data_IF_489479942284
#
_entry.id   IF_489479942284
#
_cell.length_a   1.000
_cell.length_b   1.000
_cell.length_c   1.000
_cell.angle_alpha   90.00
_cell.angle_beta   90.00
_cell.angle_gamma   90.00
#
_symmetry.space_group_name_H-M   'P 1'
#
loop_
_entity.id
_entity.type
_entity.pdbx_description
1 polymer ?
#
# COMPACT_ATOMS: atom_id res chain seq x y z
N UNK A 1 25.09 10.08 25.77
CA UNK A 1 25.77 11.55 25.23
C UNK A 1 24.15 12.41 24.81
N UNK A 2 23.88 13.62 26.28
CA UNK A 2 22.77 14.02 26.10
C UNK A 2 23.59 15.79 25.73
N UNK A 3 22.61 16.17 24.16
CA UNK A 3 23.09 17.44 24.07
C UNK A 3 21.99 18.25 24.45
N UNK A 4 21.82 20.01 24.71
CA UNK A 4 21.23 21.23 24.92
C UNK A 4 21.94 21.66 24.24
N UNK A 5 20.41 21.95 23.01
CA UNK A 5 20.51 22.66 21.83
C UNK A 5 19.77 24.17 22.37
N UNK A 6 20.08 25.76 22.42
CA UNK A 6 19.21 26.60 22.07
C UNK A 6 19.05 26.90 23.76
N UNK A 7 20.12 26.74 24.29
CA UNK A 7 20.27 27.53 25.94
C UNK A 7 19.36 27.13 26.93
N UNK A 8 19.48 27.85 28.31
CA UNK A 8 19.03 26.87 29.65
C UNK A 8 17.34 25.89 29.25
N UNK A 9 16.83 26.85 28.22
CA UNK A 9 15.18 26.40 28.29
C UNK A 9 15.42 25.72 26.41
N UNK A 10 16.84 25.20 25.63
CA UNK A 10 16.41 24.82 25.03
C UNK A 10 15.91 23.40 25.17
N UNK A 11 15.85 22.81 23.74
CA UNK A 11 15.66 21.18 23.46
C UNK A 11 17.01 20.49 23.60
N UNK A 12 16.63 19.40 24.64
CA UNK A 12 17.39 18.18 25.14
C UNK A 12 16.90 17.43 23.78
N UNK A 13 18.39 16.77 23.63
CA UNK A 13 18.67 15.25 23.10
C UNK A 13 19.24 14.39 23.20
N UNK A 14 19.22 13.26 23.10
CA UNK A 14 20.44 12.01 23.37
C UNK A 14 19.46 11.42 25.02
N UNK A 15 20.79 11.02 25.57
CA UNK A 15 20.50 9.97 26.86
C UNK A 15 20.76 10.84 27.85
N UNK A 16 20.12 10.80 28.65
CA UNK A 16 20.07 11.41 30.66
C UNK A 16 19.86 9.97 31.34
N UNK A 17 20.27 9.32 32.04
CA UNK A 17 20.54 8.12 32.92
C UNK A 17 19.40 6.93 32.37
N UNK A 18 18.28 6.62 33.02
CA UNK A 18 17.37 5.72 32.63
C UNK A 18 16.38 6.30 31.33
N UNK A 19 16.49 7.66 30.65
CA UNK A 19 15.54 8.35 30.11
C UNK A 19 16.31 8.80 28.86
N UNK A 20 15.57 8.68 27.52
CA UNK A 20 16.07 9.03 26.18
C UNK A 20 15.03 10.08 26.24
N UNK A 21 15.81 11.64 25.68
CA UNK A 21 15.05 12.63 24.92
C UNK A 21 15.19 12.74 23.44
N UNK A 22 13.94 12.92 22.65
CA UNK A 22 14.06 13.25 21.64
C UNK A 22 13.08 14.10 20.81
N UNK A 23 13.78 14.61 19.91
CA UNK A 23 13.21 16.54 19.19
C UNK A 23 11.85 15.80 18.19
N UNK A 24 10.54 15.67 17.99
CA UNK A 24 10.08 15.40 16.71
C UNK A 24 8.62 16.80 16.73
N UNK A 25 8.91 16.79 15.30
CA UNK A 25 7.60 18.10 15.27
C UNK A 25 8.05 19.32 15.98
N UNK A 26 9.14 19.47 16.36
CA UNK A 26 9.06 21.04 17.67
C UNK A 26 9.06 20.90 18.87
N UNK A 27 8.55 19.43 19.34
CA UNK A 27 7.94 18.97 20.46
C UNK A 27 9.15 17.70 21.62
N UNK A 28 9.98 18.01 22.44
CA UNK A 28 10.74 17.34 23.31
C UNK A 28 10.07 16.14 24.11
N UNK A 29 10.10 15.12 23.40
CA UNK A 29 9.33 13.62 23.59
C UNK A 29 10.19 12.98 24.22
N UNK A 30 9.81 12.62 25.72
CA UNK A 30 11.02 11.58 26.67
C UNK A 30 10.15 10.04 27.02
N UNK A 31 11.24 9.17 26.90
CA UNK A 31 10.83 8.04 27.17
C UNK A 31 11.79 7.31 27.82
N UNK A 32 11.51 6.24 28.44
CA UNK A 32 12.34 5.09 28.59
C UNK A 32 13.20 4.67 27.94
N UNK A 33 14.71 4.20 28.41
CA UNK A 33 15.16 3.56 27.78
C UNK A 33 14.59 2.17 27.66
N UNK A 34 14.75 2.04 25.91
CA UNK A 34 14.44 0.26 25.91
C UNK A 34 15.15 -0.54 26.64
N UNK A 35 14.23 -1.56 27.40
CA UNK A 35 15.15 -2.79 28.05
C UNK A 35 15.77 -3.71 26.59
N UNK A 36 16.91 -4.00 27.02
CA UNK A 36 17.69 -4.98 26.18
C UNK A 36 17.18 -6.26 26.01
N UNK A 37 16.58 -6.89 24.94
CA UNK A 37 16.18 -8.23 24.65
C UNK A 37 17.22 -9.41 25.21
N UNK A 38 17.41 -10.32 25.90
CA UNK A 38 17.92 -11.03 26.06
C UNK A 38 17.03 -12.30 26.01
N UNK A 39 17.77 -13.10 24.98
CA UNK A 39 16.44 -14.41 24.75
C UNK A 39 16.64 -14.70 23.36
N UNK A 40 16.39 -15.93 22.60
CA UNK A 40 16.11 -16.49 21.08
C UNK A 40 15.67 -15.76 20.61
N UNK A 41 15.70 -15.55 19.52
CA UNK A 41 14.38 -14.30 18.54
C UNK A 41 13.83 -15.49 17.70
N UNK A 42 12.51 -14.87 18.22
CA UNK A 42 11.45 -15.82 17.88
C UNK A 42 11.25 -16.14 16.39
N UNK A 43 10.60 -17.17 15.80
CA UNK A 43 10.21 -16.80 14.70
C UNK A 43 9.08 -16.15 13.94
N UNK A 44 8.13 -15.42 15.01
CA UNK A 44 7.45 -14.29 14.65
C UNK A 44 7.63 -13.44 14.44
N UNK A 45 8.78 -12.90 15.52
CA UNK A 45 9.53 -11.82 15.46
C UNK A 45 10.98 -11.67 14.03
N UNK A 46 11.32 -13.24 13.62
CA UNK A 46 11.58 -12.86 12.19
C UNK A 46 11.07 -12.58 11.21
N UNK A 47 9.72 -13.16 11.29
CA UNK A 47 8.93 -13.15 10.35
C UNK A 47 8.78 -11.51 9.59
N UNK A 48 8.29 -10.39 10.95
CA UNK A 48 7.45 -9.22 11.17
C UNK A 48 9.50 -7.91 10.57
N UNK A 49 10.14 -8.78 11.29
CA UNK A 49 11.88 -8.42 10.67
C UNK A 49 11.64 -8.34 8.80
N UNK A 50 11.33 -9.28 8.47
CA UNK A 50 11.59 -9.98 7.20
C UNK A 50 10.83 -8.90 6.23
N UNK A 51 9.10 -8.89 6.80
CA UNK A 51 8.00 -8.26 6.17
C UNK A 51 8.80 -6.49 6.27
N UNK A 52 9.52 -6.19 7.40
CA UNK A 52 9.57 -5.12 7.47
C UNK A 52 10.77 -4.69 6.85
N UNK A 53 11.64 -5.09 6.36
CA UNK A 53 12.76 -5.10 5.83
C UNK A 53 12.24 -5.00 4.02
N UNK A 54 11.63 -6.31 3.53
CA UNK A 54 11.26 -6.10 2.56
C UNK A 54 10.35 -4.95 2.01
N UNK A 55 9.43 -4.49 2.88
CA UNK A 55 8.64 -3.02 2.30
C UNK A 55 9.32 -2.00 2.51
N UNK A 56 10.56 -2.04 3.59
CA UNK A 56 11.13 -0.72 3.71
C UNK A 56 11.89 -0.58 2.25
N UNK A 57 13.03 -1.47 2.10
CA UNK A 57 13.64 -1.72 1.02
C UNK A 57 12.59 -1.22 -0.39
N UNK A 58 11.42 -1.93 -0.74
CA UNK A 58 10.61 -1.50 -1.64
C UNK A 58 9.96 0.07 -1.88
N UNK A 59 10.12 0.30 -0.51
CA UNK A 59 8.88 2.06 -1.03
C UNK A 59 9.78 2.90 -1.01
N UNK A 60 11.25 2.55 -0.09
CA UNK A 60 12.20 3.39 -0.01
C UNK A 60 12.87 4.38 -1.87
N UNK A 61 12.25 3.31 -2.72
CA UNK A 61 12.77 3.36 -3.99
C UNK A 61 11.66 4.68 -4.41
N UNK A 62 10.52 4.30 -4.14
CA UNK A 62 9.54 5.66 -4.50
C UNK A 62 9.21 6.99 -3.18
N UNK A 63 10.52 7.17 -2.75
CA UNK A 63 10.15 8.08 -1.36
C UNK A 63 10.13 9.50 -2.18
N UNK A 64 10.89 9.71 -3.54
CA UNK A 64 10.03 11.05 -3.76
C UNK A 64 8.23 11.28 -4.43
N UNK A 65 8.14 10.36 -4.95
CA UNK A 65 6.55 10.07 -4.86
C UNK A 65 5.45 9.94 -4.07
N UNK A 66 6.17 9.32 -2.83
CA UNK A 66 5.31 9.11 -1.25
C UNK A 66 5.09 10.67 -1.04
N UNK A 67 5.95 11.49 -1.01
CA UNK A 67 6.11 13.10 -0.93
C UNK A 67 5.12 13.53 -1.47
N UNK A 68 4.57 13.37 -2.59
CA UNK A 68 3.98 14.07 -3.55
C UNK A 68 2.17 13.60 -2.99
N UNK A 69 2.25 12.03 -3.32
CA UNK A 69 1.17 11.28 -3.13
C UNK A 69 0.48 11.45 -1.74
N UNK A 70 1.39 11.72 -1.16
CA UNK A 70 0.75 11.85 0.91
C UNK A 70 1.24 13.40 1.39
N UNK A 71 0.64 14.27 0.85
CA UNK A 71 0.60 15.50 1.04
C UNK A 71 0.55 16.00 2.59
N UNK A 72 1.57 16.75 3.38
CA UNK A 72 2.17 16.69 4.66
C UNK A 72 0.23 16.97 5.19
N UNK A 73 -0.36 17.00 5.84
CA UNK A 73 -1.72 16.94 6.73
C UNK A 73 -1.48 17.34 8.17
N UNK A 74 -1.53 18.55 8.18
CA UNK A 74 -1.41 19.39 9.66
C UNK A 74 -2.05 18.50 10.85
N UNK A 75 -3.07 17.79 10.41
CA UNK A 75 -4.15 16.86 11.83
C UNK A 75 -2.68 16.02 11.99
N UNK A 76 -2.41 15.37 11.21
CA UNK A 76 -1.87 13.64 11.14
C UNK A 76 -0.18 14.14 11.78
N UNK A 77 0.28 13.56 13.01
CA UNK A 77 1.12 13.45 13.79
C UNK A 77 2.24 12.42 12.95
N UNK A 78 2.11 12.38 11.42
CA UNK A 78 2.68 10.75 10.39
C UNK A 78 3.64 11.45 9.60
N UNK A 79 4.48 11.12 9.16
CA UNK A 79 5.49 10.88 8.13
C UNK A 79 4.62 10.54 6.74
N UNK A 80 4.98 11.29 5.37
CA UNK A 80 3.98 10.58 4.49
C UNK A 80 4.29 9.18 4.02
N UNK A 81 5.38 9.01 4.74
CA UNK A 81 6.13 7.32 4.55
C UNK A 81 5.54 6.47 5.10
N UNK A 82 5.28 7.01 6.29
CA UNK A 82 4.45 6.22 7.83
C UNK A 82 3.27 5.62 6.98
N UNK A 83 2.41 7.03 6.31
CA UNK A 83 1.32 6.76 6.35
C UNK A 83 0.89 5.75 5.06
N UNK A 84 2.02 5.48 4.23
CA UNK A 84 2.14 4.76 2.90
C UNK A 84 2.30 3.60 3.40
N UNK A 85 3.49 3.06 4.27
CA UNK A 85 3.92 2.46 5.34
C UNK A 85 3.05 1.64 5.38
N UNK A 86 2.14 2.19 6.18
CA UNK A 86 1.46 1.18 7.40
C UNK A 86 0.39 0.90 6.69
N UNK A 87 0.09 1.49 5.36
CA UNK A 87 -1.65 0.67 4.46
C UNK A 87 -0.79 -0.63 3.38
N UNK A 88 0.37 -0.44 3.25
CA UNK A 88 1.22 -1.45 2.60
C UNK A 88 1.48 -2.84 3.13
N UNK A 89 1.78 -2.57 4.44
CA UNK A 89 2.21 -3.67 5.47
C UNK A 89 1.34 -4.72 5.67
N UNK A 90 0.13 -4.14 5.69
CA UNK A 90 -1.63 -5.28 5.67
C UNK A 90 -1.42 -5.66 4.56
N UNK A 91 -1.87 -5.36 3.56
CA UNK A 91 -2.27 -5.43 2.07
C UNK A 91 -1.27 -6.07 0.84
N UNK A 92 -0.14 -6.01 0.91
CA UNK A 92 1.07 -6.08 -0.47
C UNK A 92 2.01 -7.06 0.02
N UNK A 93 1.94 -7.35 1.28
CA UNK A 93 3.23 -8.81 1.51
C UNK A 93 2.37 -9.77 1.58
N UNK A 94 2.22 -10.57 0.46
CA UNK A 94 1.95 -12.35 0.31
C UNK A 94 3.24 -13.50 0.42
N UNK A 95 2.91 -14.72 0.85
CA UNK A 95 3.58 -15.73 1.52
C UNK A 95 3.87 -16.05 2.89
N UNK A 96 4.65 -16.62 3.35
CA UNK A 96 4.67 -17.24 4.49
C UNK A 96 6.85 -17.14 4.68
N UNK A 97 6.73 -16.34 5.85
CA UNK A 97 8.39 -16.97 6.10
C UNK A 97 9.03 -17.79 6.02
N UNK A 98 9.84 -18.19 5.11
CA UNK A 98 11.22 -16.99 4.70
C UNK A 98 10.91 -16.76 3.44
N UNK A 99 9.96 -17.56 2.86
CA UNK A 99 9.05 -17.31 1.36
C UNK A 99 8.62 -15.56 1.46
N UNK A 100 9.01 -14.35 1.31
CA UNK A 100 7.32 -13.43 1.36
C UNK A 100 7.89 -12.50 0.29
N UNK A 101 6.51 -12.50 -0.64
CA UNK A 101 6.58 -11.83 -1.92
C UNK A 101 6.07 -10.80 -1.82
N UNK A 102 6.01 -9.40 -2.18
CA UNK A 102 5.25 -8.02 -3.12
C UNK A 102 4.29 -8.96 -4.07
N UNK A 103 2.83 -8.30 -3.73
CA UNK A 103 1.68 -7.81 -4.66
C UNK A 103 1.93 -6.59 -5.08
N UNK A 104 2.21 -6.66 -6.08
CA UNK A 104 2.47 -5.26 -6.64
C UNK A 104 1.22 -4.50 -7.22
N UNK A 105 0.13 -5.98 -7.65
CA UNK A 105 -0.82 -5.20 -7.65
C UNK A 105 -1.85 -3.97 -6.82
N UNK A 106 -1.62 -4.40 -5.50
CA UNK A 106 -2.17 -3.88 -4.32
C UNK A 106 -1.57 -2.54 -3.68
N UNK A 107 -0.30 -2.79 -4.32
CA UNK A 107 0.75 -1.33 -4.08
C UNK A 107 -0.54 -0.34 -4.08
N UNK A 108 -0.32 0.69 -3.32
CA UNK A 108 -0.64 2.28 -3.14
C UNK A 108 0.39 3.14 -2.84
N UNK A 109 0.39 3.97 -3.66
CA UNK A 109 1.54 5.16 -3.46
C UNK A 109 1.26 6.84 -3.06
N UNK A 110 -0.20 6.74 -3.39
CA UNK A 110 -0.95 7.81 -3.35
C UNK A 110 -2.62 7.91 -2.54
N UNK A 111 -2.78 8.78 -1.70
CA UNK A 111 -4.64 8.19 -1.42
C UNK A 111 -5.63 9.48 -1.24
N UNK A 112 -6.08 10.34 -1.90
CA UNK A 112 -7.20 11.15 -1.32
C UNK A 112 -8.22 11.26 -2.25
N UNK A 113 -8.86 12.55 -2.01
CA UNK A 113 -10.46 12.64 -2.30
C UNK A 113 -10.59 12.95 -4.10
N UNK A 114 -9.43 13.08 -4.61
CA UNK A 114 -9.36 13.37 -5.75
C UNK A 114 -9.50 12.23 -6.70
N UNK A 115 -10.65 12.54 -8.13
CA UNK A 115 -10.94 11.36 -8.56
C UNK A 115 -9.87 11.08 -9.82
N UNK A 116 -9.12 9.40 -10.06
CA UNK A 116 -8.29 9.27 -10.79
C UNK A 116 -8.87 9.11 -12.16
N UNK A 117 -8.17 8.93 -12.95
CA UNK A 117 -8.14 8.55 -14.37
C UNK A 117 -9.12 7.65 -14.85
N UNK A 118 -10.38 8.02 -15.15
CA UNK A 118 -11.58 7.10 -16.05
C UNK A 118 -11.01 6.53 -17.54
N UNK A 119 -11.05 5.06 -16.96
CA UNK A 119 -10.66 4.24 -18.56
C UNK A 119 -9.08 4.16 -19.18
N UNK A 120 -8.81 4.24 -18.21
CA UNK A 120 -6.86 4.41 -18.48
C UNK A 120 -6.58 2.97 -19.08
N UNK A 121 -6.16 3.22 -20.75
CA UNK A 121 -5.72 2.49 -21.32
C UNK A 121 -4.11 2.76 -21.72
N UNK A 122 -3.62 1.51 -21.84
CA UNK A 122 -2.08 1.42 -22.26
C UNK A 122 -2.00 0.52 -23.24
N UNK A 123 -1.63 1.77 -24.76
CA UNK A 123 -1.87 1.01 -26.09
C UNK A 123 -0.08 0.95 -26.28
N UNK A 124 -0.05 -0.45 -26.50
CA UNK A 124 1.36 -0.32 -27.56
C UNK A 124 1.35 0.50 -28.86
N UNK A 125 2.07 1.33 -28.80
CA UNK A 125 2.42 1.71 -30.96
C UNK A 125 3.31 0.92 -31.30
N UNK A 126 4.73 1.13 -30.76
CA UNK A 126 5.82 0.64 -31.56
C UNK A 126 6.28 -0.59 -30.26
N UNK A 127 7.80 -1.03 -30.84
CA UNK A 127 8.56 -1.73 -30.16
C UNK A 127 8.79 -1.00 -28.91
N UNK A 128 9.33 0.44 -28.64
CA UNK A 128 9.60 1.18 -27.66
C UNK A 128 8.88 2.48 -27.33
N UNK A 129 7.67 2.28 -27.63
CA UNK A 129 6.86 3.56 -27.51
C UNK A 129 5.57 2.95 -27.21
N UNK A 130 4.70 3.62 -25.93
CA UNK A 130 3.64 3.39 -25.41
C UNK A 130 2.84 4.64 -25.39
N UNK A 131 1.63 4.42 -25.59
CA UNK A 131 0.44 5.74 -25.86
C UNK A 131 -0.42 5.43 -24.43
N UNK A 132 -0.59 6.24 -23.30
CA UNK A 132 -1.64 6.25 -22.28
C UNK A 132 -2.44 7.00 -22.41
N UNK A 133 -3.71 6.12 -22.61
CA UNK A 133 -5.30 7.00 -22.71
C UNK A 133 -6.01 7.11 -21.93
N UNK A 134 -6.86 8.58 -21.54
CA UNK A 134 -7.74 8.15 -20.44
C UNK A 134 -8.99 8.89 -21.19
N UNK A 135 -10.49 8.77 -20.44
CA UNK A 135 -11.50 9.75 -21.02
C UNK A 135 -11.37 10.63 -19.87
N UNK A 136 -11.51 11.97 -20.08
CA UNK A 136 -11.51 13.38 -19.03
C UNK A 136 -13.63 12.90 -19.46
N UNK A 137 -13.94 12.20 -19.21
CA UNK A 137 -15.34 12.33 -18.64
C UNK A 137 -15.40 12.46 -17.55
N UNK A 138 -15.49 13.67 -17.35
CA UNK A 138 -15.98 15.15 -16.14
C UNK A 138 -17.14 15.05 -16.05
N UNK A 139 -17.78 14.14 -14.84
CA UNK A 139 -19.36 14.05 -14.93
C UNK A 139 -19.53 15.35 -14.44
N UNK A 140 -20.60 15.59 -15.20
CA UNK A 140 -21.07 17.78 -15.22
C UNK A 140 -22.20 17.01 -13.71
N UNK A 141 -21.91 17.48 -12.75
CA UNK A 141 -23.11 17.38 -11.34
C UNK A 141 -22.41 17.42 -9.94
N UNK A 142 -21.06 17.31 -9.30
CA UNK A 142 -20.25 17.50 -8.59
C UNK A 142 -19.16 17.66 -8.67
N UNK A 143 -18.51 18.73 -7.78
CA UNK A 143 -17.72 19.69 -7.98
C UNK A 143 -17.47 20.29 -8.96
N UNK A 144 -17.61 21.59 -8.94
CA UNK A 144 -17.43 22.58 -9.60
C UNK A 144 -16.06 23.20 -10.20
N UNK A 145 -14.84 22.36 -9.56
CA UNK A 145 -13.75 23.02 -9.52
C UNK A 145 -12.40 21.81 -9.65
N UNK A 146 -12.69 21.23 -10.71
CA UNK A 146 -11.56 20.40 -11.43
C UNK A 146 -11.07 20.78 -12.56
N UNK A 147 -10.47 21.92 -11.91
CA UNK A 147 -9.62 22.88 -13.10
C UNK A 147 -8.41 21.56 -13.87
N UNK A 148 -8.65 21.37 -15.47
CA UNK A 148 -8.12 20.62 -15.92
C UNK A 148 -7.16 20.17 -15.70
N UNK A 149 -5.85 21.34 -15.63
CA UNK A 149 -4.61 21.60 -14.64
C UNK A 149 -4.09 20.25 -13.54
N UNK A 150 -4.87 19.09 -13.54
CA UNK A 150 -4.10 17.99 -12.47
C UNK A 150 -2.71 17.44 -13.00
N UNK A 151 -1.90 17.47 -12.70
CA UNK A 151 -0.79 16.51 -12.96
C UNK A 151 -0.49 15.13 -13.03
N UNK A 152 -0.37 14.82 -13.88
CA UNK A 152 -0.09 13.10 -13.86
C UNK A 152 1.33 12.86 -13.36
N UNK A 153 1.45 11.77 -12.46
CA UNK A 153 2.63 10.97 -11.94
C UNK A 153 2.08 10.10 -12.73
N UNK A 154 3.06 9.33 -13.53
CA UNK A 154 3.33 7.73 -13.87
C UNK A 154 4.56 7.33 -14.21
N UNK A 155 4.56 6.32 -13.03
CA UNK A 155 6.06 5.64 -12.68
C UNK A 155 5.94 4.27 -12.97
N UNK A 156 6.99 3.83 -13.74
CA UNK A 156 7.09 2.60 -14.59
C UNK A 156 8.18 1.62 -12.88
N UNK A 157 7.89 0.63 -12.69
CA UNK A 157 8.83 -0.41 -11.77
C UNK A 157 9.10 -1.48 -12.50
N UNK A 158 10.61 -1.73 -12.73
CA UNK A 158 11.27 -2.87 -12.95
C UNK A 158 11.33 -4.36 -11.56
N UNK A 159 10.97 -4.86 -11.32
CA UNK A 159 11.10 -5.93 -10.38
C UNK A 159 12.35 -6.73 -10.16
N UNK A 160 13.09 -6.91 -11.55
CA UNK A 160 14.25 -7.40 -11.28
C UNK A 160 15.78 -6.48 -11.15
N UNK A 161 15.43 -5.58 -11.45
CA UNK A 161 16.63 -4.54 -11.47
C UNK A 161 16.19 -3.40 -10.20
N UNK A 162 15.22 -3.18 -9.74
CA UNK A 162 14.32 -1.90 -8.93
C UNK A 162 14.96 -0.96 -9.15
N UNK A 163 14.30 -0.75 -10.59
CA UNK A 163 14.45 0.96 -11.24
C UNK A 163 12.98 1.18 -11.02
N UNK A 164 13.42 2.31 -10.53
CA UNK A 164 11.77 3.20 -10.84
C UNK A 164 12.84 4.66 -11.54
N UNK A 165 11.43 4.96 -13.33
CA UNK A 165 11.48 5.69 -13.54
C UNK A 165 10.09 6.34 -13.68
N UNK A 166 9.95 8.02 -13.66
CA UNK A 166 9.00 8.89 -13.79
C UNK A 166 8.69 8.90 -15.50
N UNK A 167 7.64 8.61 -16.13
CA UNK A 167 7.38 9.04 -17.85
C UNK A 167 6.38 10.19 -18.13
N UNK A 168 5.42 10.26 -16.94
CA UNK A 168 4.60 11.16 -17.52
C UNK A 168 4.87 13.05 -17.91
N UNK A 169 6.33 13.14 -17.96
CA UNK A 169 6.73 14.07 -19.10
C UNK A 169 6.05 15.72 -18.17
N UNK A 170 5.26 15.87 -17.38
CA UNK A 170 4.42 16.55 -17.12
C UNK A 170 2.78 17.11 -17.61
N UNK A 171 2.49 16.04 -17.89
CA UNK A 171 1.16 15.39 -18.76
C UNK A 171 0.02 15.79 -17.57
N UNK A 172 -0.45 16.19 -18.60
CA UNK A 172 -1.86 17.31 -17.23
C UNK A 172 -3.26 16.31 -17.70
N UNK A 173 -4.18 16.42 -16.95
CA UNK A 173 -5.47 15.60 -17.10
C UNK A 173 -6.21 15.74 -18.47
N UNK A 174 -6.03 17.63 -18.81
CA UNK A 174 -6.61 17.39 -19.79
C UNK A 174 -6.06 16.98 -21.08
N UNK A 175 -4.74 16.61 -21.41
CA UNK A 175 -4.12 15.88 -22.67
C UNK A 175 -4.69 15.04 -22.92
N UNK A 176 -5.82 14.06 -22.18
CA UNK A 176 -6.55 12.72 -22.44
C UNK A 176 -5.87 11.99 -23.04
N UNK A 177 -4.29 11.73 -23.55
CA UNK A 177 -3.09 11.06 -23.87
C UNK A 177 -1.48 11.62 -23.30
N UNK A 178 -0.94 10.65 -23.02
CA UNK A 178 0.36 11.43 -23.32
C UNK A 178 1.14 9.99 -23.62
N UNK A 179 2.13 10.29 -24.98
CA UNK A 179 3.37 8.88 -25.22
C UNK A 179 4.65 9.05 -24.46
N UNK A 180 5.33 7.87 -24.22
CA UNK A 180 6.56 7.97 -23.68
C UNK A 180 6.99 6.83 -24.45
N UNK A 181 8.59 6.87 -24.67
CA UNK A 181 9.20 6.03 -25.43
C UNK A 181 10.07 5.27 -24.01
N UNK A 182 9.89 3.94 -24.12
CA UNK A 182 10.24 2.81 -23.11
C UNK A 182 11.91 3.05 -22.88
N UNK A 183 12.17 2.85 -21.64
CA UNK A 183 13.62 3.17 -21.56
C UNK A 183 14.70 1.60 -21.83
N UNK A 184 15.58 1.90 -22.49
CA UNK A 184 16.28 0.33 -22.91
C UNK A 184 16.44 -0.71 -21.92
N UNK A 185 16.58 -0.18 -20.81
CA UNK A 185 16.91 -0.85 -20.01
C UNK A 185 15.85 -1.96 -18.74
N UNK A 186 14.64 -1.49 -19.33
CA UNK A 186 13.19 -2.39 -18.97
C UNK A 186 12.70 -2.79 -20.66
N UNK A 187 13.15 -3.13 -21.17
CA UNK A 187 13.09 -4.00 -22.67
C UNK A 187 12.62 -5.48 -22.33
N UNK A 188 11.90 -5.86 -22.88
CA UNK A 188 12.16 -7.34 -22.75
C UNK A 188 11.58 -8.07 -21.31
N UNK A 189 10.89 -7.11 -20.22
CA UNK A 189 10.56 -7.47 -18.88
C UNK A 189 9.43 -6.75 -18.63
N UNK A 190 8.92 -7.43 -17.16
CA UNK A 190 7.45 -7.65 -16.34
C UNK A 190 7.78 -6.01 -16.18
N UNK A 191 6.85 -4.76 -16.48
CA UNK A 191 7.02 -3.71 -15.86
C UNK A 191 5.70 -3.54 -15.00
N UNK A 192 5.84 -2.44 -13.85
CA UNK A 192 4.72 -2.39 -13.43
C UNK A 192 4.84 -0.83 -13.28
N UNK A 193 3.39 -0.45 -14.06
CA UNK A 193 3.13 1.00 -13.98
C UNK A 193 2.12 1.55 -12.87
N UNK A 194 2.68 2.52 -12.42
CA UNK A 194 1.85 3.01 -10.96
C UNK A 194 1.14 4.63 -11.86
N UNK A 195 -0.26 4.92 -11.56
CA UNK A 195 -0.03 6.31 -12.33
C UNK A 195 -1.35 6.88 -11.08
N UNK A 196 -1.06 7.96 -10.27
CA UNK A 196 -2.15 9.15 -9.69
C UNK A 196 -1.59 10.47 -10.25
N UNK A 197 -2.71 11.11 -10.26
CA UNK A 197 -3.01 12.55 -10.06
C UNK A 197 -2.79 13.23 -8.66
N UNK A 198 -2.23 14.49 -9.26
CA UNK A 198 -2.41 16.03 -8.21
C UNK A 198 -2.59 17.02 -8.77
N UNK A 199 -3.69 17.45 -8.17
CA UNK A 199 -4.01 19.08 -8.64
C UNK A 199 -2.84 19.79 -8.08
N UNK A 200 -3.00 21.01 -9.30
CA UNK A 200 -1.84 21.95 -9.07
C UNK A 200 -2.71 23.14 -8.26
N UNK A 201 -3.55 23.51 -8.13
CA UNK A 201 -4.20 24.24 -7.82
C UNK A 201 -4.69 24.04 -5.92
N UNK A 202 -5.25 22.79 -5.74
CA UNK A 202 -5.54 21.89 -4.23
C UNK A 202 -4.68 21.14 -3.74
N UNK A 203 -3.85 21.19 -2.71
CA UNK A 203 -2.73 20.04 -2.14
C UNK A 203 -4.04 18.60 -1.79
N UNK A 204 -4.44 18.19 -3.10
CA UNK A 204 -5.43 17.13 -2.97
C UNK A 204 -4.51 16.12 -4.28
N UNK A 205 -4.60 14.85 -4.14
CA UNK A 205 -4.44 14.03 -4.54
C UNK A 205 -5.56 12.54 -4.84
N UNK A 206 -5.23 11.81 -6.22
CA UNK A 206 -5.93 10.39 -6.45
C UNK A 206 -5.28 9.52 -5.79
N UNK A 207 -6.28 8.50 -5.84
CA UNK A 207 -6.16 6.70 -5.47
C UNK A 207 -4.94 6.69 -7.05
N UNK A 208 -4.22 5.72 -6.11
CA UNK A 208 -2.68 4.80 -6.98
C UNK A 208 -3.78 4.00 -7.96
N UNK A 209 -3.26 4.21 -9.41
CA UNK A 209 -3.85 3.03 -10.19
C UNK A 209 -2.67 2.48 -10.83
N UNK A 210 -3.01 1.26 -11.04
CA UNK A 210 -2.12 0.16 -11.52
C UNK A 210 -2.70 -0.79 -12.97
N UNK A 211 -1.37 -0.92 -13.51
CA UNK A 211 -1.75 -1.99 -14.64
C UNK A 211 -0.19 -2.59 -14.55
N UNK A 212 -0.41 -3.79 -15.46
CA UNK A 212 0.84 -4.69 -15.50
C UNK A 212 1.07 -4.35 -16.98
N UNK A 213 2.14 -4.23 -17.58
CA UNK A 213 2.83 -4.24 -18.65
C UNK A 213 3.70 -5.27 -19.11
N UNK A 214 3.48 -6.60 -19.65
CA UNK A 214 4.47 -7.57 -19.28
C UNK A 214 5.10 -7.53 -21.37
N UNK A 215 6.04 -7.09 -21.50
CA UNK A 215 6.65 -6.86 -22.14
C UNK A 215 7.94 -8.47 -23.44
N UNK A 216 7.63 -9.14 -22.39
CA UNK A 216 8.16 -10.44 -23.45
C UNK A 216 7.45 -10.85 -24.27
N UNK A 217 7.96 -11.50 -25.39
CA UNK A 217 7.40 -12.10 -26.80
C UNK A 217 6.80 -13.28 -25.98
N UNK A 218 5.41 -12.67 -26.64
CA UNK A 218 4.61 -13.91 -26.18
C UNK A 218 5.13 -14.98 -26.70
N UNK A 219 5.71 -16.16 -25.58
CA UNK A 219 6.24 -17.44 -26.16
C UNK A 219 5.31 -18.27 -27.17
N UNK A 220 5.83 -18.97 -28.54
CA UNK A 220 5.23 -19.49 -28.94
C UNK A 220 4.04 -20.39 -28.25
N UNK A 221 3.78 -20.53 -27.23
CA UNK A 221 3.25 -21.91 -26.39
C UNK A 221 2.05 -20.90 -26.12
N UNK A 222 1.53 -19.93 -26.22
CA UNK A 222 0.33 -19.50 -25.30
C UNK A 222 -1.16 -19.00 -27.01
N UNK A 223 -0.32 -19.42 -28.05
CA UNK A 223 -1.70 -19.34 -29.37
C UNK A 223 -2.24 -21.08 -29.07
N UNK A 224 -1.61 -22.01 -28.38
CA UNK A 224 -2.63 -22.96 -28.41
C UNK A 224 -3.15 -22.79 -26.94
N UNK A 225 -3.60 -22.15 -25.96
CA UNK A 225 -4.38 -22.00 -25.00
C UNK A 225 -5.21 -20.78 -25.36
N UNK A 226 -5.74 -19.65 -26.35
CA UNK A 226 -6.46 -19.20 -26.47
C UNK A 226 -7.75 -20.05 -28.09
N UNK A 227 -7.25 -21.55 -28.23
CA UNK A 227 -8.20 -22.01 -28.96
C UNK A 227 -8.94 -23.51 -28.26
N UNK A 228 -8.46 -22.99 -26.74
CA UNK A 228 -8.80 -24.59 -25.93
C UNK A 228 -10.34 -24.13 -25.25
N UNK A 229 -11.00 -22.67 -25.53
CA UNK A 229 -12.13 -22.57 -24.56
C UNK A 229 -12.98 -21.94 -25.67
N UNK A 230 -13.86 -23.43 -26.24
CA UNK A 230 -14.62 -23.33 -26.69
C UNK A 230 -15.48 -24.16 -25.80
N UNK A 231 -15.76 -23.83 -24.75
CA UNK A 231 -16.48 -25.02 -23.43
C UNK A 231 -17.79 -24.52 -23.85
N UNK A 232 -18.51 -25.66 -24.54
CA UNK A 232 -19.61 -26.23 -25.02
C UNK A 232 -20.35 -25.86 -23.53
N UNK A 233 -22.06 -25.32 -23.86
CA UNK A 233 -23.31 -25.44 -23.35
C UNK A 233 -23.24 -27.13 -22.68
N UNK A 234 -22.88 -27.35 -21.82
CA UNK A 234 -23.50 -28.33 -21.01
C UNK A 234 -24.62 -27.91 -20.19
N UNK A 235 -25.82 -28.01 -20.68
CA UNK A 235 -26.91 -28.14 -19.59
C UNK A 235 -27.13 -29.73 -18.91
N UNK A 236 -27.06 -29.82 -17.72
CA UNK A 236 -27.63 -30.65 -17.58
C UNK A 236 -27.45 -30.96 -15.39
N UNK A 237 -28.80 -30.98 -14.55
CA UNK A 237 -28.94 -31.80 -14.10
C UNK A 237 -28.20 -32.10 -13.00
N UNK A 238 -27.99 -31.38 -11.71
CA UNK A 238 -27.53 -32.75 -10.21
C UNK A 238 -27.50 -31.71 -9.00
N UNK A 239 -28.52 -31.13 -8.56
CA UNK A 239 -28.81 -30.20 -7.35
C UNK A 239 -29.02 -31.08 -6.10
N UNK A 240 -28.82 -32.29 -6.58
CA UNK A 240 -29.12 -33.71 -5.08
C UNK A 240 -28.12 -33.66 -4.59
N UNK A 241 -26.79 -33.94 -4.73
CA UNK A 241 -25.67 -34.74 -4.41
C UNK A 241 -25.38 -33.94 -3.03
N UNK A 242 -25.42 -32.33 -2.96
CA UNK A 242 -24.58 -31.55 -1.94
C UNK A 242 -24.95 -31.47 -0.91
N UNK A 243 -26.24 -31.20 -0.35
CA UNK A 243 -26.85 -31.14 0.50
C UNK A 243 -26.72 -32.32 1.63
N UNK A 244 -26.68 -33.05 1.41
CA UNK A 244 -26.12 -34.77 2.36
C UNK A 244 -24.77 -34.66 2.98
N UNK A 245 -23.75 -34.14 2.51
CA UNK A 245 -22.40 -33.80 2.82
C UNK A 245 -22.30 -32.85 3.55
N UNK A 246 -22.71 -31.69 3.63
CA UNK A 246 -23.26 -30.69 4.66
C UNK A 246 -23.67 -31.06 6.13
N UNK A 247 -24.67 -31.92 6.06
CA UNK A 247 -25.24 -32.40 7.65
C UNK A 247 -23.91 -33.15 8.49
N UNK A 248 -23.49 -33.96 7.42
CA UNK A 248 -22.29 -34.93 8.16
C UNK A 248 -21.40 -33.91 9.06
N UNK A 249 -20.87 -32.68 8.31
CA UNK A 249 -19.88 -32.27 8.67
C UNK A 249 -20.13 -31.63 10.26
N UNK A 250 -21.59 -30.96 10.30
CA UNK A 250 -22.01 -30.23 11.21
C UNK A 250 -22.26 -30.92 12.59
N UNK A 251 -21.89 -31.73 13.05
CA UNK A 251 -22.07 -33.22 13.80
C UNK A 251 -20.78 -33.06 14.13
N UNK A 252 -19.50 -32.74 14.04
CA UNK A 252 -18.14 -32.79 14.60
C UNK A 252 -17.72 -31.55 14.53
N UNK A 253 -18.35 -30.24 15.02
CA UNK A 253 -17.94 -28.97 15.14
C UNK A 253 -18.60 -28.66 16.59
N UNK A 254 -19.29 -29.41 17.43
CA UNK A 254 -19.68 -28.78 18.65
C UNK A 254 -18.74 -28.82 19.88
N UNK A 255 -17.68 -27.63 20.18
CA UNK A 255 -17.49 -27.21 21.09
C UNK A 255 -17.99 -27.28 22.16
N UNK A 256 -17.08 -27.57 23.31
CA UNK A 256 -18.30 -27.61 24.72
C UNK A 256 -18.28 -26.49 25.35
N UNK A 257 -18.90 -25.59 25.56
CA UNK A 257 -19.07 -24.42 26.15
C UNK A 257 -18.20 -24.68 27.84
N UNK A 258 -17.21 -23.67 28.15
CA UNK A 258 -16.62 -23.66 29.05
C UNK A 258 -17.37 -23.06 30.05
N UNK A 259 -18.02 -23.42 31.25
CA UNK A 259 -18.64 -22.86 32.70
C UNK A 259 -17.43 -21.66 33.11
N UNK A 260 -17.70 -20.57 33.17
CA UNK A 260 -16.64 -19.48 33.95
C UNK A 260 -17.57 -19.38 35.01
N UNK A 261 -16.57 -19.66 36.47
CA UNK A 261 -17.83 -19.35 37.67
C UNK A 261 -18.40 -17.98 38.06
N UNK A 262 -19.19 -17.96 38.43
CA UNK A 262 -19.82 -16.62 38.40
C UNK A 262 -18.68 -15.61 39.66
N UNK A 263 -18.16 -14.80 39.57
CA UNK A 263 -17.79 -13.29 40.80
C UNK A 263 -19.09 -13.09 41.87
N UNK A 264 -18.82 -13.63 43.11
CA UNK A 264 -19.99 -13.19 43.67
C UNK A 264 -19.37 -11.53 43.91
N UNK A 265 -20.59 -10.21 44.06
CA UNK A 265 -20.45 -9.19 44.34
C UNK A 265 -20.66 -9.26 45.91
N UNK A 266 -19.23 -8.26 45.99
CA UNK A 266 -19.60 -7.67 47.85
C UNK A 266 -19.43 -6.32 47.68
N UNK A 267 -20.50 -6.19 48.16
CA UNK A 267 -20.67 -4.59 49.20
C UNK A 267 -19.46 -4.23 49.93
N UNK A 268 -19.33 -3.18 49.89
CA UNK A 268 -17.96 -2.85 50.55
C UNK A 268 -18.49 -1.28 51.07
N UNK A 269 -19.72 -1.06 52.02
CA UNK A 269 -19.87 0.42 52.29
C UNK A 269 -19.34 1.16 52.96
N UNK A 270 -18.63 2.78 52.84
CA UNK A 270 -18.20 3.40 53.20
C UNK A 270 -19.00 4.14 53.46
N UNK A 271 -18.43 3.83 55.33
CA UNK A 271 -18.77 4.66 56.21
C UNK A 271 -17.90 6.19 56.72
N UNK A 272 -18.86 7.23 56.05
CA UNK A 272 -18.03 8.15 56.47
C UNK A 272 -18.17 8.98 57.98
N UNK A 273 -17.19 8.61 58.57
CA UNK A 273 -17.40 9.00 60.45
C UNK A 273 -16.15 10.67 60.29
N UNK A 274 -17.19 11.59 60.64
CA UNK A 274 -16.17 13.05 61.64
C UNK A 274 -14.76 13.44 61.45
#
# INVERSE_FOLDING_TARGET
MAILTGGLFGNISGKIGGLVFSTRNNQTEVRNLPKKYEGPITEAALNIRARLKLLTAFLGLFTSFIRIGYPKRPKRRMSAFNAVFSKNYHCVIDGVYPNLEIDYSKVTFSRGNLEGLSSLKVDRIDRQSFDVKWNNSIKWGHYLDTDGCDRIYCILYDAVDRLVIEVSMGAMRNDNHFMFPLPKEMVGKKIHMYVFLRSSLKKEVSRTQYQCLDLREPGRNEKDRSLGSVCKTVVDDGVNAKKENLRKVAKYLAIPKKCYPKKKKSRKDWAIRS
#
